data_IF_793204875375
#
_entry.id   IF_793204875375
#
_cell.length_a   1.000
_cell.length_b   1.000
_cell.length_c   1.000
_cell.angle_alpha   90.00
_cell.angle_beta   90.00
_cell.angle_gamma   90.00
#
_symmetry.space_group_name_H-M   'P 1'
#
loop_
_entity.id
_entity.type
_entity.pdbx_description
1 polymer ?
#
# COMPACT_ATOMS: atom_id res chain seq x y z
N UNK A 1 -24.31 -28.33 4.39
CA UNK A 1 -23.25 -27.80 3.78
C UNK A 1 -22.73 -26.76 3.99
N UNK A 2 -21.63 -26.29 4.94
CA UNK A 2 -21.45 -24.66 5.25
C UNK A 2 -20.46 -24.60 3.70
N UNK A 3 -20.87 -23.06 3.58
CA UNK A 3 -20.58 -22.52 2.31
C UNK A 3 -18.65 -22.36 3.25
N UNK A 4 -17.74 -22.97 2.12
CA UNK A 4 -16.60 -22.53 1.90
C UNK A 4 -16.33 -20.86 1.36
N UNK A 5 -15.78 -20.06 2.47
CA UNK A 5 -15.42 -18.97 2.18
C UNK A 5 -13.63 -18.71 1.54
N UNK A 6 -14.03 -18.17 0.72
CA UNK A 6 -13.09 -18.18 -0.52
C UNK A 6 -12.00 -16.93 0.15
N UNK A 7 -10.77 -17.35 0.62
CA UNK A 7 -10.01 -16.62 0.93
C UNK A 7 -9.46 -15.52 0.82
N UNK A 8 -9.45 -15.27 -0.57
CA UNK A 8 -9.52 -13.88 -1.09
C UNK A 8 -10.87 -12.98 -0.94
N UNK A 9 -11.90 -13.53 -0.85
CA UNK A 9 -13.39 -12.54 -0.80
C UNK A 9 -13.28 -12.23 0.60
N UNK A 10 -12.89 -12.74 1.54
CA UNK A 10 -13.01 -12.79 3.12
C UNK A 10 -11.57 -11.26 3.41
N UNK A 11 -10.83 -11.46 2.53
CA UNK A 11 -9.93 -10.56 2.88
C UNK A 11 -9.95 -8.71 2.44
N UNK A 12 -10.83 -8.86 1.21
CA UNK A 12 -11.67 -7.51 0.29
C UNK A 12 -13.00 -7.13 1.20
N UNK A 13 -13.76 -8.29 1.90
CA UNK A 13 -14.54 -8.10 2.88
C UNK A 13 -14.02 -7.58 4.17
N UNK A 14 -12.85 -7.73 4.54
CA UNK A 14 -12.32 -6.90 5.58
C UNK A 14 -11.94 -5.96 5.35
N UNK A 15 -11.25 -5.70 4.17
CA UNK A 15 -10.77 -4.36 3.75
C UNK A 15 -11.90 -3.22 3.76
N UNK A 16 -13.02 -3.82 3.02
CA UNK A 16 -14.21 -2.83 3.19
C UNK A 16 -14.67 -2.62 4.11
N UNK A 17 -14.51 -3.24 5.07
CA UNK A 17 -14.82 -3.25 6.49
C UNK A 17 -14.36 -1.78 7.45
N UNK A 18 -12.93 -2.22 6.81
CA UNK A 18 -12.01 -0.88 7.45
C UNK A 18 -11.88 -0.07 7.14
N UNK A 19 -12.98 0.32 5.70
CA UNK A 19 -12.75 1.76 5.03
C UNK A 19 -14.21 2.16 5.13
N UNK A 20 -15.47 1.50 5.56
CA UNK A 20 -16.58 1.83 5.71
C UNK A 20 -16.85 3.01 6.41
N UNK A 21 -16.17 3.71 6.82
CA UNK A 21 -16.58 5.02 7.73
C UNK A 21 -15.28 5.99 7.47
N UNK A 22 -14.80 5.30 6.75
CA UNK A 22 -13.66 6.50 6.31
C UNK A 22 -13.80 7.10 5.00
N UNK A 23 -14.16 8.62 4.96
CA UNK A 23 -13.97 9.14 3.27
C UNK A 23 -12.51 8.99 2.41
N UNK A 24 -13.22 8.71 1.27
CA UNK A 24 -12.21 7.61 0.13
C UNK A 24 -11.15 9.06 0.10
N UNK A 25 -11.57 10.27 -0.24
CA UNK A 25 -10.36 11.14 -0.25
C UNK A 25 -9.77 11.37 0.87
N UNK A 26 -9.78 10.81 2.24
CA UNK A 26 -8.67 10.59 3.47
C UNK A 26 -8.10 9.02 3.23
N UNK A 27 -8.13 8.28 2.20
CA UNK A 27 -7.13 7.02 2.21
C UNK A 27 -5.87 7.43 1.64
N UNK A 28 -5.06 7.05 1.65
CA UNK A 28 -3.79 7.04 1.10
C UNK A 28 -3.56 5.74 0.47
N UNK A 29 -3.12 5.52 -0.56
CA UNK A 29 -2.34 3.72 -1.24
C UNK A 29 -1.32 4.58 -1.41
N UNK A 30 -0.38 3.07 -0.80
CA UNK A 30 1.04 3.17 -1.22
C UNK A 30 1.11 1.66 -1.66
N UNK A 31 1.54 2.04 -3.40
CA UNK A 31 1.49 0.65 -4.22
C UNK A 31 3.03 -0.04 -4.29
N UNK A 32 3.27 -0.95 -3.85
CA UNK A 32 5.21 -0.75 -3.85
C UNK A 32 5.23 -1.96 -5.18
N UNK A 33 5.93 -1.81 -6.14
CA UNK A 33 6.55 -3.03 -7.13
C UNK A 33 7.74 -3.12 -6.33
N UNK A 34 8.06 -4.62 -5.60
CA UNK A 34 9.25 -5.26 -4.75
C UNK A 34 10.00 -5.80 -6.46
N UNK A 35 10.93 -5.12 -6.50
CA UNK A 35 12.67 -5.61 -6.89
C UNK A 35 13.70 -6.08 -6.33
N UNK A 36 14.45 -6.64 -6.19
CA UNK A 36 15.47 -7.37 -5.57
C UNK A 36 16.23 -6.10 -5.00
N UNK A 37 16.27 -5.22 -5.19
CA UNK A 37 17.51 -4.28 -5.30
C UNK A 37 17.01 -2.34 -5.01
N UNK A 38 15.92 -2.51 -5.99
CA UNK A 38 15.47 -1.23 -6.38
C UNK A 38 13.74 -1.52 -6.59
N UNK A 39 13.04 -1.47 -5.41
CA UNK A 39 11.45 -1.26 -5.15
C UNK A 39 11.51 -0.24 -6.19
N UNK A 40 10.13 0.14 -6.58
CA UNK A 40 9.39 0.50 -7.09
C UNK A 40 8.24 1.41 -6.22
N UNK A 41 8.11 2.32 -5.73
CA UNK A 41 6.73 2.96 -4.83
C UNK A 41 6.22 4.37 -5.80
N UNK A 42 4.41 3.51 -5.31
CA UNK A 42 3.58 4.93 -6.23
C UNK A 42 2.86 5.16 -5.23
N UNK A 43 2.78 6.27 -4.87
CA UNK A 43 1.45 7.22 -3.87
C UNK A 43 0.57 7.98 -4.01
N UNK A 44 -0.60 7.47 -4.32
CA UNK A 44 -1.81 8.07 -4.52
C UNK A 44 -2.92 8.26 -3.78
N UNK A 45 -4.20 9.07 -4.15
CA UNK A 45 -5.06 8.58 -3.06
C UNK A 45 -5.94 7.38 -3.69
N UNK A 46 -7.17 7.32 -2.86
CA UNK A 46 -8.19 6.00 -2.87
C UNK A 46 -8.44 6.11 -4.97
N UNK A 47 -8.73 7.22 -5.09
CA UNK A 47 -9.12 7.53 -6.81
C UNK A 47 -8.09 6.80 -7.61
N UNK A 48 -6.90 6.64 -7.12
CA UNK A 48 -5.64 6.19 -8.03
C UNK A 48 -5.10 8.10 -8.82
N UNK A 49 -5.43 9.20 -7.96
CA UNK A 49 -4.69 10.19 -8.58
C UNK A 49 -3.12 10.52 -7.51
N UNK A 50 -2.37 10.85 -8.49
CA UNK A 50 -0.67 10.42 -8.09
C UNK A 50 -0.55 11.66 -7.13
N UNK A 51 -0.43 11.80 -6.27
CA UNK A 51 -0.12 12.69 -4.90
C UNK A 51 1.82 12.62 -5.04
N UNK A 52 2.39 11.83 -5.11
CA UNK A 52 3.91 11.89 -5.81
C UNK A 52 4.20 11.16 -6.56
N UNK A 53 4.68 11.65 -7.24
CA UNK A 53 5.59 11.04 -8.57
C UNK A 53 6.39 9.42 -8.23
N UNK A 54 6.00 8.74 -8.91
CA UNK A 54 6.49 7.42 -8.33
C UNK A 54 8.10 7.57 -8.66
N UNK A 55 9.02 6.46 -7.42
CA UNK A 55 10.22 6.75 -6.83
C UNK A 55 10.65 5.63 -6.75
N UNK A 56 12.10 5.23 -7.15
CA UNK A 56 12.76 4.17 -6.44
C UNK A 56 13.09 5.14 -5.24
N UNK A 57 13.30 3.32 -4.13
CA UNK A 57 14.15 3.66 -3.17
C UNK A 57 14.69 2.19 -3.18
N UNK A 58 15.79 2.09 -1.91
CA UNK A 58 17.09 0.89 -1.90
C UNK A 58 16.59 -0.10 -0.39
N UNK A 59 16.48 -0.84 -0.50
CA UNK A 59 16.08 -1.87 0.88
C UNK A 59 17.56 -1.86 1.74
N UNK A 60 17.76 -0.35 2.13
CA UNK A 60 18.69 -0.81 3.15
C UNK A 60 17.71 0.37 4.12
N UNK A 61 17.95 0.83 5.37
CA UNK A 61 17.84 2.18 6.10
C UNK A 61 17.35 3.51 5.88
N UNK A 62 18.21 3.57 4.75
CA UNK A 62 18.02 4.90 4.08
C UNK A 62 16.84 5.18 2.65
N UNK A 63 16.33 3.89 2.23
CA UNK A 63 15.93 4.00 1.47
C UNK A 63 14.38 3.37 2.24
N UNK A 64 14.04 3.24 3.12
CA UNK A 64 13.22 2.51 4.11
C UNK A 64 12.53 4.32 4.28
N UNK A 65 13.57 4.88 5.01
CA UNK A 65 13.04 6.07 5.56
C UNK A 65 12.80 7.19 4.56
N UNK A 66 13.38 6.96 3.23
CA UNK A 66 13.21 8.00 2.28
C UNK A 66 11.62 7.94 1.91
N UNK A 67 10.89 6.29 2.05
CA UNK A 67 9.66 5.91 1.93
C UNK A 67 8.41 6.10 2.91
N UNK A 68 9.19 6.05 4.21
CA UNK A 68 8.23 6.65 5.09
C UNK A 68 8.11 8.25 5.03
N UNK A 69 9.46 9.09 5.24
CA UNK A 69 9.20 10.24 4.85
C UNK A 69 8.02 10.87 4.12
N UNK A 70 8.03 10.36 2.62
CA UNK A 70 7.05 10.28 1.37
C UNK A 70 5.93 10.57 2.26
N UNK A 71 5.59 8.71 2.69
CA UNK A 71 4.61 8.88 3.40
C UNK A 71 3.41 9.58 4.26
N UNK A 72 4.36 9.62 5.14
CA UNK A 72 4.24 10.65 6.70
C UNK A 72 3.74 12.48 5.84
N UNK A 73 4.64 12.57 5.08
CA UNK A 73 4.36 14.58 4.03
C UNK A 73 2.54 13.90 4.01
N UNK A 74 2.29 13.18 2.73
CA UNK A 74 1.46 12.97 1.87
C UNK A 74 0.21 12.76 3.11
N UNK A 75 0.92 11.80 3.93
CA UNK A 75 -0.24 11.59 5.60
C UNK A 75 -0.73 12.80 5.94
N UNK A 76 0.32 13.82 6.02
CA UNK A 76 -0.40 15.52 6.53
C UNK A 76 -0.66 16.32 5.53
N UNK A 77 -0.43 15.96 4.37
CA UNK A 77 -1.02 17.14 3.08
C UNK A 77 -2.62 16.67 2.70
N UNK A 78 -2.90 15.51 3.26
CA UNK A 78 -4.53 15.10 3.21
C UNK A 78 -5.17 15.21 4.28
N UNK A 79 -4.24 14.64 5.29
CA UNK A 79 -4.91 14.49 6.77
C UNK A 79 -5.40 12.86 6.49
N UNK A 80 -4.80 11.97 5.65
CA UNK A 80 -4.90 10.40 5.70
C UNK A 80 -5.73 10.01 6.85
N UNK A 81 -6.90 9.55 6.82
CA UNK A 81 -7.35 8.28 8.02
C UNK A 81 -6.85 7.39 7.91
N UNK A 82 -6.52 6.82 6.76
CA UNK A 82 -6.52 5.81 6.52
C UNK A 82 -4.77 5.23 5.47
N UNK A 83 -3.58 4.77 6.08
CA UNK A 83 -2.90 4.46 4.83
C UNK A 83 -2.97 2.64 4.53
N UNK A 84 -3.28 2.41 3.37
CA UNK A 84 -3.03 1.15 2.53
C UNK A 84 -1.69 0.67 1.89
N UNK A 85 -0.64 -0.05 2.41
CA UNK A 85 0.24 -0.42 1.70
C UNK A 85 0.07 -1.51 0.88
N UNK A 86 0.04 -1.77 -0.22
CA UNK A 86 -0.22 -2.64 -1.19
C UNK A 86 1.11 -3.32 -2.15
N UNK A 87 1.68 -4.41 -1.25
CA UNK A 87 2.72 -4.84 -1.94
C UNK A 87 2.37 -5.96 -3.49
N UNK A 88 3.35 -5.73 -4.28
CA UNK A 88 2.96 -6.46 -5.63
C UNK A 88 3.73 -8.09 -5.06
N UNK A 89 2.74 -9.24 -4.93
CA UNK A 89 3.00 -10.66 -4.54
C UNK A 89 4.37 -11.10 -5.77
N UNK A 90 5.57 -11.13 -5.38
CA UNK A 90 6.77 -11.78 -5.54
C UNK A 90 6.65 -12.87 -5.79
N UNK A 91 6.75 -14.03 -7.01
CA UNK A 91 7.29 -14.91 -6.71
C UNK A 91 7.43 -16.04 -5.68
N UNK A 92 7.59 -17.67 -5.82
CA UNK A 92 7.86 -18.45 -4.35
C UNK A 92 8.90 -18.45 -4.03
N UNK A 93 9.52 -17.54 -3.18
CA UNK A 93 10.96 -17.34 -2.46
C UNK A 93 11.29 -19.11 -1.93
N UNK A 94 12.04 -19.90 -2.45
CA UNK A 94 12.38 -21.18 -2.06
C UNK A 94 13.24 -20.94 -0.83
N UNK A 95 13.01 -21.20 0.21
CA UNK A 95 14.13 -21.24 1.17
C UNK A 95 14.81 -22.44 0.48
N UNK A 96 16.09 -22.50 0.51
CA UNK A 96 17.18 -23.68 -0.21
C UNK A 96 17.87 -23.52 1.40
#
# INVERSE_FOLDING_TARGET
MGKVKHIKASKRTELQKKLRDIPYDKVLVVAIDPAKYSPKALICNYFGEILVNPFFFTINSKGLNLLLTKIQETVNNISAQKVLVCIETTGHYHEI
#
